data_IF_424396744489
#
_entry.id   IF_424396744489
#
_cell.length_a   1.000
_cell.length_b   1.000
_cell.length_c   1.000
_cell.angle_alpha   90.00
_cell.angle_beta   90.00
_cell.angle_gamma   90.00
#
_symmetry.space_group_name_H-M   'P 1'
#
loop_
_entity.id
_entity.type
_entity.pdbx_description
1 polymer ?
#
# COMPACT_ATOMS: atom_id res chain seq x y z
N UNK A 1 -35.19 -2.83 -23.39
CA UNK A 1 -33.23 -2.52 -23.34
C UNK A 1 -32.80 -1.16 -23.91
N UNK A 2 -33.76 -0.39 -24.31
CA UNK A 2 -32.78 0.79 -24.68
C UNK A 2 -33.42 1.88 -23.87
N UNK A 3 -34.11 1.88 -22.21
CA UNK A 3 -34.42 2.58 -21.26
C UNK A 3 -33.22 2.55 -19.72
N UNK A 4 -32.72 1.05 -20.65
CA UNK A 4 -31.24 0.49 -19.79
C UNK A 4 -29.99 1.39 -20.46
N UNK A 5 -29.92 1.55 -21.04
CA UNK A 5 -28.57 2.29 -21.81
C UNK A 5 -29.14 4.04 -22.22
N UNK A 6 -30.01 4.76 -21.97
CA UNK A 6 -30.59 5.47 -21.87
C UNK A 6 -29.98 6.42 -20.38
N UNK A 7 -30.31 5.31 -19.60
CA UNK A 7 -30.24 5.64 -17.94
C UNK A 7 -29.36 5.74 -17.68
N UNK A 8 -28.21 4.72 -18.01
CA UNK A 8 -26.71 4.66 -18.37
C UNK A 8 -26.26 5.88 -18.75
N UNK A 9 -26.57 6.78 -20.31
CA UNK A 9 -25.85 7.53 -20.50
C UNK A 9 -26.44 8.69 -20.18
N UNK A 10 -27.44 8.79 -19.46
CA UNK A 10 -27.69 10.07 -18.77
C UNK A 10 -27.14 10.05 -17.23
N UNK A 11 -27.22 9.19 -16.88
CA UNK A 11 -26.08 8.63 -15.57
C UNK A 11 -24.88 9.22 -15.78
N UNK A 12 -24.04 9.13 -17.20
CA UNK A 12 -22.51 9.19 -16.95
C UNK A 12 -22.40 10.88 -17.64
N UNK A 13 -23.74 11.49 -17.97
CA UNK A 13 -23.55 12.65 -18.43
C UNK A 13 -24.06 14.04 -17.31
N UNK A 14 -24.67 12.82 -16.34
CA UNK A 14 -24.51 14.07 -14.59
C UNK A 14 -23.18 13.81 -14.00
N UNK A 15 -22.55 12.91 -14.07
CA UNK A 15 -21.32 12.97 -13.46
C UNK A 15 -20.09 13.68 -13.96
N UNK A 16 -20.19 13.74 -15.56
CA UNK A 16 -19.50 14.54 -16.04
C UNK A 16 -19.75 16.11 -15.89
N UNK A 17 -20.74 16.62 -15.94
CA UNK A 17 -21.17 18.04 -15.22
C UNK A 17 -21.05 18.25 -13.90
N UNK A 18 -20.86 17.36 -13.20
CA UNK A 18 -20.63 17.38 -11.78
C UNK A 18 -19.00 17.59 -11.59
N UNK A 19 -18.17 17.44 -12.32
CA UNK A 19 -16.41 17.56 -12.20
C UNK A 19 -16.41 18.67 -11.83
N UNK A 20 -16.05 18.57 -9.99
CA UNK A 20 -15.24 19.75 -9.71
C UNK A 20 -13.45 19.87 -10.07
N UNK A 21 -12.77 20.97 -9.93
CA UNK A 21 -11.55 21.32 -10.38
C UNK A 21 -10.37 20.09 -8.99
N UNK A 22 -9.90 19.27 -9.42
CA UNK A 22 -9.27 18.27 -8.11
C UNK A 22 -8.34 18.85 -7.92
N UNK A 23 -7.93 19.80 -6.69
CA UNK A 23 -6.22 20.45 -6.92
C UNK A 23 -5.18 19.52 -6.27
N UNK A 24 -5.78 18.33 -6.16
CA UNK A 24 -4.49 17.00 -6.16
C UNK A 24 -5.01 15.72 -7.17
N UNK A 25 -4.80 15.90 -8.26
CA UNK A 25 -4.86 14.72 -9.19
C UNK A 25 -4.03 13.59 -9.74
N UNK A 26 -3.44 12.98 -8.61
CA UNK A 26 -3.17 11.78 -8.80
C UNK A 26 -3.50 11.32 -10.05
N UNK A 27 -2.91 11.21 -11.25
CA UNK A 27 -3.98 10.36 -12.24
C UNK A 27 -4.22 9.17 -11.85
N UNK A 28 -5.50 8.99 -12.27
CA UNK A 28 -5.75 7.20 -12.02
C UNK A 28 -4.94 6.16 -11.89
N UNK A 29 -4.26 6.60 -13.22
CA UNK A 29 -2.55 5.43 -13.12
C UNK A 29 -1.71 5.95 -12.52
N UNK A 30 -1.75 6.97 -12.09
CA UNK A 30 -0.35 6.80 -10.95
C UNK A 30 -0.85 6.78 -9.87
N UNK A 31 -1.84 6.96 -9.47
CA UNK A 31 -2.74 6.24 -8.14
C UNK A 31 -2.34 4.45 -8.17
N UNK A 32 -2.51 3.61 -9.69
CA UNK A 32 -2.46 2.90 -9.34
C UNK A 32 -1.16 2.54 -9.33
N UNK A 33 -0.66 2.95 -9.85
CA UNK A 33 1.35 2.61 -9.72
C UNK A 33 1.79 2.79 -9.04
N UNK A 34 1.35 3.61 -7.41
CA UNK A 34 1.38 3.90 -6.30
C UNK A 34 1.13 2.86 -5.34
N UNK A 35 0.11 2.65 -5.74
CA UNK A 35 -0.97 1.51 -4.77
C UNK A 35 0.08 -0.01 -5.67
N UNK A 36 0.45 -0.32 -6.43
CA UNK A 36 0.89 -1.44 -6.94
C UNK A 36 2.59 -1.19 -6.27
N UNK A 37 3.13 -0.23 -6.45
CA UNK A 37 4.64 -0.02 -6.25
C UNK A 37 4.65 -0.17 -4.67
N UNK A 38 3.55 0.11 -3.57
CA UNK A 38 3.31 -0.20 -2.06
C UNK A 38 3.02 -1.93 -1.89
N UNK A 39 2.57 -2.18 -2.70
CA UNK A 39 2.38 -3.84 -2.39
C UNK A 39 3.40 -4.37 -2.65
N UNK A 40 4.07 -3.97 -4.44
CA UNK A 40 5.26 -4.81 -4.70
C UNK A 40 6.44 -4.37 -3.71
N UNK A 41 6.42 -3.34 -2.93
CA UNK A 41 7.64 -3.36 -1.87
C UNK A 41 7.31 -3.69 -0.66
N UNK A 42 6.11 -3.75 0.02
CA UNK A 42 5.77 -4.97 0.98
C UNK A 42 6.32 -6.40 0.56
N UNK A 43 5.81 -6.58 -0.51
CA UNK A 43 6.44 -8.04 -0.77
C UNK A 43 7.68 -8.40 -0.92
N UNK A 44 8.30 -7.62 -1.58
CA UNK A 44 9.74 -7.60 -1.49
C UNK A 44 10.60 -7.58 -0.15
N UNK A 45 10.26 -6.61 0.76
CA UNK A 45 10.48 -6.90 1.90
C UNK A 45 10.09 -7.73 3.27
N UNK A 46 9.02 -8.39 2.86
CA UNK A 46 8.60 -9.82 3.43
C UNK A 46 9.36 -10.81 2.70
N UNK A 47 9.58 -10.88 1.64
CA UNK A 47 10.68 -11.87 1.19
C UNK A 47 11.67 -11.99 1.29
N UNK A 48 12.32 -10.68 1.66
CA UNK A 48 13.88 -10.37 1.69
C UNK A 48 14.08 -11.24 3.70
N UNK A 49 12.71 -10.85 4.60
CA UNK A 49 12.83 -10.99 5.72
C UNK A 49 12.51 -12.02 5.74
N UNK A 50 11.86 -13.02 5.48
CA UNK A 50 11.65 -14.46 5.39
C UNK A 50 12.58 -15.13 5.04
N UNK A 51 13.75 -14.93 3.70
CA UNK A 51 14.61 -15.60 3.17
C UNK A 51 15.95 -15.05 4.44
N UNK A 52 16.08 -13.71 5.29
CA UNK A 52 16.89 -13.75 5.98
C UNK A 52 16.45 -13.42 7.87
N UNK A 53 15.60 -15.00 8.31
CA UNK A 53 14.76 -14.84 9.27
C UNK A 53 15.97 -14.62 10.15
N UNK A 54 16.36 -15.81 9.76
CA UNK A 54 18.13 -16.20 10.99
C UNK A 54 18.53 -15.08 11.25
N UNK A 55 19.15 -14.29 10.55
CA UNK A 55 20.16 -13.59 10.27
C UNK A 55 19.32 -12.01 10.91
N UNK A 56 18.16 -11.70 10.41
CA UNK A 56 17.12 -10.52 10.66
C UNK A 56 17.11 -10.81 12.57
N UNK A 57 16.77 -11.83 13.09
CA UNK A 57 16.58 -12.31 14.38
C UNK A 57 17.79 -11.78 15.23
N UNK A 58 19.18 -12.77 14.76
CA UNK A 58 20.84 -12.58 14.95
C UNK A 58 20.68 -10.91 15.37
N UNK A 59 20.56 -10.16 13.98
CA UNK A 59 20.78 -8.85 14.73
C UNK A 59 19.84 -7.51 14.97
N UNK A 60 18.55 -7.79 15.25
CA UNK A 60 18.25 -7.44 15.83
C UNK A 60 18.36 -7.69 17.30
N UNK A 61 18.66 -9.20 18.16
CA UNK A 61 18.58 -9.53 19.26
C UNK A 61 20.30 -8.80 19.81
N UNK A 62 21.08 -8.82 19.12
CA UNK A 62 22.44 -8.10 19.17
C UNK A 62 22.10 -6.47 19.17
N UNK A 63 21.54 -5.79 18.74
CA UNK A 63 20.94 -4.60 18.24
C UNK A 63 19.96 -4.53 19.75
N UNK A 64 19.19 -5.08 20.24
CA UNK A 64 18.11 -4.97 21.03
C UNK A 64 18.50 -5.27 22.40
N UNK A 65 19.07 -6.30 22.58
CA UNK A 65 19.70 -7.35 23.79
C UNK A 65 20.83 -6.82 24.59
N UNK A 66 20.88 -5.75 25.00
CA UNK A 66 20.94 -5.30 25.89
C UNK A 66 20.41 -4.89 27.12
N UNK A 67 20.12 -5.60 28.19
CA UNK A 67 20.25 -5.49 29.36
C UNK A 67 20.03 -6.94 29.80
N UNK A 68 20.53 -7.61 31.18
CA UNK A 68 20.12 -8.56 31.74
C UNK A 68 21.58 -9.00 32.43
N UNK A 69 22.06 -7.66 32.79
CA UNK A 69 23.38 -8.10 33.41
C UNK A 69 22.86 -9.10 34.98
N UNK A 70 23.46 -10.33 35.91
CA UNK A 70 23.67 -10.60 36.93
C UNK A 70 23.07 -10.50 37.74
N UNK A 71 21.73 -11.38 38.63
CA UNK A 71 21.90 -11.51 40.11
C UNK A 71 22.26 -12.93 40.35
N UNK A 72 23.79 -12.92 40.42
CA UNK A 72 23.81 -13.97 41.34
C UNK A 72 24.57 -13.47 42.29
N UNK A 73 23.99 -13.77 43.46
CA UNK A 73 24.19 -14.01 45.19
C UNK A 73 23.16 -13.89 45.69
#
# INVERSE_FOLDING_TARGET
MSKLFAAISLFVMCIAVTSRPAYAYLDPGTASMLLQGLIGGIAAAGAVISLNYQRLKHAIQTRFGKKNDKSDH
#
